data_IF_208452613167
#
_entry.id   IF_208452613167
#
_cell.length_a   1.000
_cell.length_b   1.000
_cell.length_c   1.000
_cell.angle_alpha   90.00
_cell.angle_beta   90.00
_cell.angle_gamma   90.00
#
_symmetry.space_group_name_H-M   'P 1'
#
loop_
_entity.id
_entity.type
_entity.pdbx_description
1 polymer ?
#
# COMPACT_ATOMS: atom_id res chain seq x y z
N UNK A 1 11.96 5.39 9.98
CA UNK A 1 10.75 4.40 9.24
C UNK A 1 11.13 4.49 7.64
N UNK A 2 10.21 3.56 7.44
CA UNK A 2 10.79 2.68 6.19
C UNK A 2 9.49 2.73 4.96
N UNK A 3 10.32 3.81 3.97
CA UNK A 3 9.48 4.19 2.91
C UNK A 3 9.58 3.75 1.74
N UNK A 4 7.73 3.73 1.24
CA UNK A 4 7.68 3.11 -0.34
C UNK A 4 7.23 3.81 -1.11
N UNK A 5 7.95 4.10 -2.09
CA UNK A 5 7.48 5.00 -3.63
C UNK A 5 6.67 3.51 -4.00
N UNK A 6 4.77 4.26 -4.44
CA UNK A 6 4.34 3.57 -5.10
C UNK A 6 3.93 3.61 -6.60
N UNK A 7 4.07 1.82 -7.68
CA UNK A 7 3.18 1.85 -8.61
C UNK A 7 2.20 1.90 -8.61
N UNK A 8 1.17 2.37 -8.89
CA UNK A 8 0.05 1.90 -9.55
C UNK A 8 -0.35 1.07 -11.02
N UNK A 9 -0.43 0.10 -11.24
CA UNK A 9 -0.16 -0.73 -12.64
C UNK A 9 -1.82 -0.93 -12.85
N UNK A 10 -2.56 -0.18 -14.68
CA UNK A 10 -3.22 -0.46 -15.22
C UNK A 10 -2.82 -0.59 -16.88
N UNK A 11 -3.13 -1.82 -17.11
CA UNK A 11 -3.18 -1.87 -18.65
C UNK A 11 -1.45 -1.97 -18.44
N UNK A 12 -0.45 -2.42 -17.93
CA UNK A 12 1.02 -2.62 -18.12
C UNK A 12 1.60 -1.21 -18.55
N UNK A 13 0.67 0.19 -17.86
CA UNK A 13 1.40 1.40 -17.12
C UNK A 13 1.54 2.00 -16.07
N UNK A 14 1.92 2.75 -15.66
CA UNK A 14 2.04 3.52 -14.57
C UNK A 14 0.94 4.48 -14.36
N UNK A 15 0.36 4.59 -13.64
CA UNK A 15 -0.74 5.27 -13.29
C UNK A 15 -1.08 5.70 -12.22
N UNK A 16 -2.04 6.62 -11.97
CA UNK A 16 -2.66 7.18 -10.46
C UNK A 16 -4.33 7.65 -10.81
N UNK A 17 -5.01 6.79 -9.78
CA UNK A 17 -6.45 7.34 -10.11
C UNK A 17 -6.54 8.74 -8.72
N UNK A 18 -7.59 9.39 -9.21
CA UNK A 18 -7.92 10.75 -7.91
C UNK A 18 -8.82 10.23 -7.04
N UNK A 19 -8.78 10.03 -5.88
CA UNK A 19 -9.53 9.12 -5.14
C UNK A 19 -9.67 8.29 -5.36
N UNK A 20 -9.62 7.00 -6.09
CA UNK A 20 -10.07 5.82 -6.50
C UNK A 20 -10.93 5.91 -7.62
N UNK A 21 -11.04 6.96 -7.91
CA UNK A 21 -11.99 7.28 -9.45
C UNK A 21 -11.14 6.40 -10.96
N UNK A 22 -11.61 5.75 -11.36
CA UNK A 22 -11.03 5.19 -12.60
C UNK A 22 -11.30 5.96 -13.69
N UNK A 23 -12.35 6.72 -13.65
CA UNK A 23 -12.62 7.84 -14.99
C UNK A 23 -11.64 8.82 -14.66
N UNK A 24 -10.86 9.30 -13.69
CA UNK A 24 -10.18 10.52 -13.29
C UNK A 24 -8.85 9.91 -13.05
N UNK A 25 -8.21 8.63 -14.35
CA UNK A 25 -6.92 8.31 -14.52
C UNK A 25 -5.53 9.35 -15.03
N UNK A 26 -4.53 9.19 -14.24
CA UNK A 26 -3.51 9.97 -14.94
C UNK A 26 -2.15 9.01 -15.70
N UNK A 27 -1.87 8.75 -16.28
CA UNK A 27 -0.47 8.00 -16.94
C UNK A 27 0.43 9.05 -16.92
N UNK A 28 1.58 8.00 -15.95
CA UNK A 28 2.89 8.92 -15.52
C UNK A 28 4.13 8.32 -16.03
N UNK A 29 3.75 7.06 -16.78
CA UNK A 29 5.01 6.43 -17.40
C UNK A 29 4.55 4.85 -17.94
N UNK A 30 5.08 4.93 -19.04
CA UNK A 30 4.82 3.77 -19.91
C UNK A 30 5.48 2.57 -19.89
N UNK A 31 6.84 2.80 -19.50
CA UNK A 31 7.88 1.36 -18.51
C UNK A 31 7.66 1.04 -17.12
N UNK A 32 7.26 0.65 -16.54
CA UNK A 32 7.12 0.51 -14.78
C UNK A 32 8.45 -0.12 -14.74
N UNK A 33 9.05 -0.91 -15.16
CA UNK A 33 10.40 -0.85 -14.94
C UNK A 33 11.50 -0.20 -14.70
N UNK A 34 11.51 1.08 -16.02
CA UNK A 34 12.26 1.43 -15.68
C UNK A 34 11.98 2.83 -14.40
N UNK A 35 10.69 3.20 -13.70
CA UNK A 35 9.82 3.93 -12.68
C UNK A 35 10.98 2.92 -11.78
N UNK A 36 10.52 1.77 -11.64
CA UNK A 36 11.32 1.21 -10.51
C UNK A 36 13.01 1.28 -10.59
N UNK A 37 13.45 1.16 -11.19
CA UNK A 37 15.22 1.86 -11.54
C UNK A 37 15.81 2.95 -11.57
N UNK A 38 14.42 3.95 -11.72
CA UNK A 38 14.65 5.38 -11.22
C UNK A 38 14.73 5.41 -9.53
N UNK A 39 13.73 4.51 -9.05
CA UNK A 39 13.52 4.42 -7.52
C UNK A 39 14.45 4.22 -6.38
N UNK A 40 15.21 2.88 -7.11
CA UNK A 40 16.25 2.35 -6.81
C UNK A 40 17.66 3.25 -6.91
N UNK A 41 17.81 3.82 -8.08
CA UNK A 41 18.66 4.79 -8.14
C UNK A 41 18.66 6.04 -7.31
N UNK A 42 17.65 6.10 -7.03
CA UNK A 42 17.13 7.08 -5.43
C UNK A 42 17.16 7.12 -4.32
N UNK A 43 18.22 5.38 -4.26
CA UNK A 43 18.03 5.04 -3.11
C UNK A 43 16.78 4.47 -2.10
N UNK A 44 15.73 3.93 -3.02
CA UNK A 44 14.78 3.12 -2.54
C UNK A 44 15.11 1.75 -2.15
N UNK A 45 14.81 1.37 -0.79
CA UNK A 45 15.01 -0.47 -0.55
C UNK A 45 13.30 -0.81 -0.78
N UNK A 46 12.40 -0.32 -0.39
CA UNK A 46 11.09 -0.35 -0.89
C UNK A 46 10.52 -0.06 -1.52
N UNK A 47 9.42 -0.87 -2.25
CA UNK A 47 8.42 -0.62 -3.38
C UNK A 47 7.05 -1.32 -2.88
N UNK A 48 5.65 -0.56 -3.20
CA UNK A 48 4.73 -0.67 -3.06
C UNK A 48 4.40 -0.94 -4.14
N UNK A 49 3.26 -1.60 -4.63
CA UNK A 49 3.03 -1.91 -6.33
C UNK A 49 1.22 -2.66 -5.91
N UNK A 50 0.54 -1.79 -6.40
CA UNK A 50 -1.01 -2.19 -6.83
C UNK A 50 -1.69 -2.68 -8.32
N UNK A 51 -2.09 -3.71 -8.44
CA UNK A 51 -2.78 -4.01 -9.94
C UNK A 51 -4.01 -3.77 -9.48
N UNK A 52 -4.27 -2.48 -10.19
CA UNK A 52 -5.89 -2.03 -10.33
C UNK A 52 -6.36 -2.71 -11.74
N UNK A 53 -5.85 -3.51 -12.29
CA UNK A 53 -6.57 -4.01 -13.18
C UNK A 53 -6.88 -5.29 -11.87
N UNK A 54 -5.92 -6.27 -11.51
CA UNK A 54 -6.35 -7.15 -10.48
C UNK A 54 -7.23 -6.68 -9.19
N UNK A 55 -6.89 -5.94 -9.09
CA UNK A 55 -8.17 -5.22 -7.92
C UNK A 55 -9.60 -4.87 -8.65
N UNK A 56 -10.17 -4.42 -10.00
CA UNK A 56 -11.24 -4.35 -10.42
C UNK A 56 -12.13 -5.74 -10.76
N UNK A 57 -11.15 -6.69 -11.83
CA UNK A 57 -11.94 -8.22 -11.83
C UNK A 57 -11.38 -9.11 -11.59
N UNK A 58 -10.12 -9.35 -11.32
CA UNK A 58 -9.07 -10.51 -10.32
C UNK A 58 -8.34 -10.75 -11.67
N UNK A 59 -8.05 -10.42 -12.98
CA UNK A 59 -7.19 -10.64 -13.90
C UNK A 59 -5.75 -10.60 -13.25
N UNK A 60 -4.83 -11.30 -13.89
CA UNK A 60 -3.27 -11.58 -14.15
C UNK A 60 -2.84 -10.32 -15.03
N UNK A 61 -3.86 -9.68 -15.58
CA UNK A 61 -2.80 -8.67 -16.39
C UNK A 61 -1.21 -7.38 -16.61
N UNK A 62 -1.02 -7.57 -15.27
CA UNK A 62 0.43 -6.99 -14.80
C UNK A 62 1.25 -8.11 -14.17
N UNK A 63 0.89 -9.19 -14.00
CA UNK A 63 1.54 -10.62 -13.55
C UNK A 63 2.70 -10.46 -14.03
N UNK A 64 3.02 -10.08 -15.27
CA UNK A 64 4.73 -10.05 -16.04
C UNK A 64 5.08 -9.44 -15.71
N UNK A 65 4.46 -7.81 -15.80
CA UNK A 65 4.95 -6.82 -15.13
C UNK A 65 5.93 -6.78 -14.00
N UNK A 66 4.58 -7.27 -12.92
CA UNK A 66 5.65 -7.45 -11.53
C UNK A 66 6.34 -8.34 -11.64
N UNK A 67 7.06 -9.50 -12.47
CA UNK A 67 7.51 -10.30 -12.22
C UNK A 67 8.58 -9.67 -13.16
N UNK A 68 8.69 -8.77 -13.97
CA UNK A 68 9.90 -8.25 -14.66
C UNK A 68 10.64 -7.11 -13.99
N UNK A 69 9.61 -6.60 -12.72
CA UNK A 69 10.09 -5.35 -11.68
C UNK A 69 11.06 -6.66 -10.71
N UNK A 70 10.66 -7.76 -10.02
CA UNK A 70 10.77 -8.08 -9.00
C UNK A 70 11.60 -9.27 -9.78
N UNK A 71 12.23 -9.39 -11.10
CA UNK A 71 13.35 -9.40 -11.35
C UNK A 71 14.80 -8.62 -11.34
N UNK A 72 14.16 -7.35 -11.19
CA UNK A 72 15.49 -6.72 -11.00
C UNK A 72 16.54 -6.58 -9.77
N UNK A 73 15.78 -6.78 -8.58
CA UNK A 73 16.28 -7.27 -7.60
C UNK A 73 16.54 -5.92 -6.46
N UNK A 74 17.12 -6.44 -5.30
CA UNK A 74 17.16 -4.79 -4.61
C UNK A 74 16.04 -4.18 -3.77
N UNK A 75 14.80 -4.41 -3.99
CA UNK A 75 14.07 -3.88 -3.33
C UNK A 75 12.78 -5.05 -2.67
N UNK A 76 12.27 -4.50 -1.20
CA UNK A 76 11.55 -5.33 -0.35
C UNK A 76 10.53 -4.82 -1.09
N UNK A 77 9.30 -6.01 -2.13
CA UNK A 77 8.51 -5.58 -2.86
C UNK A 77 6.70 -6.06 -2.14
N UNK A 78 6.06 -4.87 -1.91
CA UNK A 78 4.62 -5.46 -1.40
C UNK A 78 4.01 -5.09 -2.87
N UNK A 79 2.85 -6.46 -2.70
CA UNK A 79 2.04 -6.02 -4.12
C UNK A 79 0.54 -5.73 -2.88
N UNK A 80 -0.36 -5.38 -3.83
CA UNK A 80 -1.84 -5.43 -3.75
C UNK A 80 -2.56 -5.90 -4.88
N UNK A 81 -3.91 -5.62 -4.59
CA UNK A 81 -5.17 -5.87 -6.10
C UNK A 81 -5.13 -6.90 -6.32
N UNK A 82 -6.29 -7.33 -6.43
CA UNK A 82 -7.41 -8.73 -6.29
C UNK A 82 -6.61 -9.92 -6.37
N UNK A 83 -5.75 -9.52 -4.85
CA UNK A 83 -5.39 -11.08 -4.27
C UNK A 83 -6.40 -11.62 -3.15
N UNK A 84 -6.98 -13.11 -3.57
CA UNK A 84 -8.41 -13.41 -2.70
C UNK A 84 -8.21 -14.98 -2.54
N UNK A 85 -7.27 -15.58 -3.01
CA UNK A 85 -7.13 -16.72 -3.17
C UNK A 85 -6.14 -17.42 -2.68
N UNK A 86 -5.34 -18.07 -1.59
CA UNK A 86 -4.27 -18.76 -1.69
C UNK A 86 -2.81 -19.22 -2.53
N UNK A 87 -4.02 -19.54 -3.66
CA UNK A 87 -2.72 -19.68 -5.07
C UNK A 87 -1.78 -18.38 -5.29
N UNK A 88 -3.07 -17.09 -5.50
CA UNK A 88 -2.49 -16.15 -6.05
C UNK A 88 -1.25 -15.29 -5.04
N UNK A 89 -1.79 -15.89 -3.69
CA UNK A 89 -0.23 -15.72 -2.60
C UNK A 89 0.54 -15.88 -3.08
N UNK A 90 0.57 -17.22 -3.00
CA UNK A 90 2.01 -18.52 -3.54
C UNK A 90 2.56 -17.82 -5.16
N UNK A 91 1.91 -17.78 -5.93
CA UNK A 91 2.08 -17.03 -7.26
C UNK A 91 3.03 -15.51 -7.57
N UNK A 92 2.33 -14.55 -6.56
CA UNK A 92 3.37 -13.69 -6.16
C UNK A 92 4.65 -13.60 -5.91
N UNK A 93 4.59 -14.71 -4.21
CA UNK A 93 6.15 -15.16 -3.27
C UNK A 93 6.57 -15.62 -4.33
N UNK A 94 6.37 -16.60 -4.85
CA UNK A 94 6.92 -17.27 -6.31
C UNK A 94 7.62 -16.55 -7.53
N UNK A 95 7.33 -15.15 -7.20
CA UNK A 95 7.92 -14.17 -8.34
C UNK A 95 8.89 -13.57 -7.67
N UNK A 96 9.48 -13.64 -5.94
CA UNK A 96 10.13 -12.97 -5.71
C UNK A 96 9.68 -11.99 -4.97
N UNK A 97 8.13 -11.54 -4.96
CA UNK A 97 7.44 -10.48 -4.27
C UNK A 97 7.67 -10.73 -2.59
N UNK A 98 7.79 -9.63 -1.55
CA UNK A 98 7.98 -10.25 -0.56
C UNK A 98 7.05 -10.28 0.19
N UNK A 99 5.77 -9.20 -0.07
CA UNK A 99 4.68 -9.49 0.70
C UNK A 99 3.43 -9.17 -0.20
N UNK A 100 2.50 -10.10 0.09
CA UNK A 100 1.23 -9.97 -0.53
C UNK A 100 0.16 -9.06 0.70
N UNK A 101 -0.73 -8.10 -0.01
CA UNK A 101 -1.55 -7.33 0.64
C UNK A 101 -3.22 -7.87 0.22
N UNK A 102 -3.85 -8.15 1.49
CA UNK A 102 -5.03 -8.28 1.21
C UNK A 102 -6.04 -7.15 1.83
N UNK A 103 -7.18 -6.66 0.68
CA UNK A 103 -7.97 -6.14 1.21
C UNK A 103 -9.61 -6.45 0.92
N UNK A 104 -10.24 -6.36 0.10
CA UNK A 104 -11.27 -6.27 0.44
C UNK A 104 -11.70 -8.16 1.35
N UNK A 105 -11.06 -8.61 0.76
CA UNK A 105 -10.96 -10.42 1.12
C UNK A 105 -11.10 -10.58 2.65
N UNK A 106 -9.98 -9.14 3.46
CA UNK A 106 -10.25 -9.70 4.55
C UNK A 106 -11.31 -9.20 5.39
N UNK A 107 -12.36 -8.07 5.38
CA UNK A 107 -13.52 -8.01 5.54
C UNK A 107 -14.40 -9.09 5.17
N UNK A 108 -14.05 -9.83 3.88
CA UNK A 108 -15.35 -10.27 3.17
C UNK A 108 -15.44 -12.09 4.23
N UNK A 109 -13.94 -12.47 4.56
CA UNK A 109 -14.03 -13.58 4.51
C UNK A 109 -12.62 -13.55 5.50
N UNK A 110 -12.57 -12.90 6.75
CA UNK A 110 -11.86 -12.79 8.03
C UNK A 110 -10.82 -14.29 8.68
N UNK A 111 -11.72 -15.08 8.41
CA UNK A 111 -10.98 -16.30 8.38
C UNK A 111 -10.33 -16.64 7.78
N UNK A 112 -9.96 -16.73 6.38
CA UNK A 112 -9.45 -16.58 5.25
C UNK A 112 -7.81 -16.06 5.85
N UNK A 113 -8.21 -14.75 5.79
CA UNK A 113 -7.62 -14.00 6.56
C UNK A 113 -6.39 -14.09 7.31
N UNK A 114 -6.79 -14.92 8.57
CA UNK A 114 -6.21 -15.21 9.89
C UNK A 114 -5.58 -16.53 9.49
N UNK A 115 -6.10 -17.31 8.47
CA UNK A 115 -5.21 -18.23 8.12
C UNK A 115 -3.93 -18.07 7.35
N UNK A 116 -3.90 -16.88 6.18
CA UNK A 116 -3.25 -16.43 5.63
C UNK A 116 -1.83 -15.71 6.81
N UNK A 117 -2.61 -15.33 7.51
CA UNK A 117 -1.50 -14.60 8.17
C UNK A 117 -0.63 -15.58 9.48
N UNK A 118 -1.44 -16.29 9.88
CA UNK A 118 -0.78 -17.35 10.71
C UNK A 118 0.08 -18.55 9.89
N UNK A 119 -0.22 -18.53 8.66
CA UNK A 119 1.04 -19.62 7.52
C UNK A 119 2.02 -18.44 7.04
N UNK A 120 2.08 -17.26 6.58
CA UNK A 120 3.24 -16.52 5.87
C UNK A 120 3.54 -15.70 6.52
N UNK A 121 3.30 -15.43 7.84
CA UNK A 121 3.52 -14.25 8.85
C UNK A 121 3.62 -13.10 8.48
N UNK A 122 4.84 -12.31 8.18
CA UNK A 122 5.08 -10.93 7.72
C UNK A 122 5.28 -10.85 6.28
N UNK A 123 5.08 -12.28 5.68
CA UNK A 123 4.45 -11.99 3.99
C UNK A 123 3.24 -11.71 3.70
N UNK A 124 2.38 -11.17 4.39
CA UNK A 124 0.90 -11.30 4.95
C UNK A 124 0.80 -10.19 5.36
N UNK A 125 0.44 -8.42 4.56
CA UNK A 125 -0.21 -7.63 5.47
C UNK A 125 -1.66 -7.49 4.79
N UNK A 126 -2.22 -6.24 5.64
CA UNK A 126 -3.82 -5.89 5.20
C UNK A 126 -3.64 -4.66 4.85
N UNK A 127 -4.27 -3.98 3.67
CA UNK A 127 -5.00 -2.81 2.55
C UNK A 127 -6.31 -2.42 4.18
N UNK A 128 -6.20 -1.43 4.84
CA UNK A 128 -7.41 -0.94 5.43
C UNK A 128 -7.38 0.72 5.04
N UNK A 129 -8.34 0.39 4.08
CA UNK A 129 -8.88 1.43 3.29
C UNK A 129 -10.03 2.42 3.79
N UNK A 130 -9.83 3.47 4.54
CA UNK A 130 -10.96 3.97 5.37
C UNK A 130 -11.74 5.05 4.38
N UNK A 131 -13.25 5.45 5.16
CA UNK A 131 -13.48 6.71 4.57
C UNK A 131 -14.48 6.86 5.69
N UNK A 132 -14.31 8.66 6.18
CA UNK A 132 -14.99 8.45 7.69
C UNK A 132 -15.07 8.22 8.54
N UNK A 133 -14.24 6.76 8.71
CA UNK A 133 -13.46 5.64 9.61
C UNK A 133 -14.13 4.65 9.55
N UNK A 134 -14.61 4.47 8.80
CA UNK A 134 -15.48 3.37 8.20
C UNK A 134 -14.60 2.25 7.03
N UNK A 135 -14.51 1.04 6.68
CA UNK A 135 -13.67 0.45 5.81
C UNK A 135 -14.13 0.49 4.76
N UNK A 136 -14.24 0.79 3.76
CA UNK A 136 -13.82 0.40 2.21
C UNK A 136 -14.00 -0.71 1.51
N UNK A 137 -14.73 -1.42 0.84
CA UNK A 137 -14.36 -2.68 0.02
C UNK A 137 -14.97 -2.21 -1.58
N UNK A 138 -14.56 -3.10 -1.51
CA UNK A 138 -14.73 -3.28 -3.61
C UNK A 138 -14.54 -2.23 -4.10
N UNK A 139 -13.01 -2.08 -4.16
CA UNK A 139 -12.10 -0.73 -4.55
C UNK A 139 -12.96 0.56 -4.33
N UNK A 140 -13.08 0.56 -3.29
CA UNK A 140 -13.95 1.95 -2.59
C UNK A 140 -14.89 2.01 -3.41
N UNK A 141 -15.92 1.33 -3.78
CA UNK A 141 -17.27 1.57 -3.84
C UNK A 141 -17.89 1.68 -2.69
N UNK A 142 -17.94 0.82 -1.83
CA UNK A 142 -19.19 0.73 -0.75
C UNK A 142 -18.40 0.47 0.65
N UNK A 143 -18.71 1.26 2.26
CA UNK A 143 -18.49 0.79 2.89
C UNK A 143 -19.06 0.10 3.87
N UNK A 144 -17.95 -1.09 4.68
CA UNK A 144 -18.92 -1.83 5.60
C UNK A 144 -19.20 -1.34 6.96
N UNK A 145 -19.71 -2.18 7.62
CA UNK A 145 -19.97 -1.59 9.13
C UNK A 145 -18.64 -1.61 9.99
N UNK A 146 -17.36 -2.36 9.74
CA UNK A 146 -16.07 -2.21 10.54
C UNK A 146 -16.12 -0.93 10.82
N UNK A 147 -15.44 0.13 11.48
CA UNK A 147 -14.97 1.24 11.86
C UNK A 147 -13.32 0.74 11.73
N UNK A 148 -12.52 1.32 11.29
CA UNK A 148 -11.22 1.19 10.70
C UNK A 148 -10.16 0.77 11.50
N UNK A 149 -10.01 1.84 13.14
CA UNK A 149 -9.17 1.79 13.89
C UNK A 149 -9.39 -0.04 14.44
N UNK A 150 -10.69 -0.44 15.03
CA UNK A 150 -11.42 -1.33 15.55
C UNK A 150 -10.80 -2.49 14.70
N UNK A 151 -11.07 -2.63 13.39
CA UNK A 151 -10.31 -3.41 12.21
C UNK A 151 -8.97 -3.81 12.68
N UNK A 152 -7.88 -3.23 12.81
CA UNK A 152 -6.86 -3.34 12.96
C UNK A 152 -6.52 -3.36 14.30
N UNK A 153 -7.49 -3.47 15.35
CA UNK A 153 -7.09 -4.35 16.39
C UNK A 153 -7.52 -6.06 16.81
N UNK A 154 -8.91 -6.17 15.39
CA UNK A 154 -9.09 -7.56 15.26
C UNK A 154 -8.00 -7.91 14.46
N UNK A 155 -7.17 -7.75 13.59
CA UNK A 155 -6.52 -8.15 12.56
C UNK A 155 -5.29 -8.62 13.46
N UNK A 156 -4.50 -7.40 14.30
CA UNK A 156 -3.66 -8.21 15.24
C UNK A 156 -3.57 -9.02 16.22
N UNK A 157 -4.89 -9.36 16.96
CA UNK A 157 -5.41 -10.54 17.36
C UNK A 157 -5.67 -11.56 16.61
N UNK A 158 -5.91 -11.63 15.11
CA UNK A 158 -5.78 -12.69 14.46
C UNK A 158 -4.23 -13.27 13.82
N UNK A 159 -3.61 -12.59 14.19
CA UNK A 159 -1.45 -13.00 14.08
C UNK A 159 -1.48 -12.05 12.58
N UNK A 160 -2.38 -10.82 11.91
CA UNK A 160 -1.83 -9.74 11.31
C UNK A 160 -1.04 -8.81 11.76
N UNK A 161 0.61 -8.94 11.58
CA UNK A 161 1.38 -8.02 12.04
C UNK A 161 1.74 -7.12 11.94
N UNK A 162 1.09 -6.47 10.13
CA UNK A 162 0.96 -4.97 9.24
C UNK A 162 0.28 -4.68 9.09
N UNK A 163 -0.38 -3.51 8.75
CA UNK A 163 -1.44 -3.06 7.79
C UNK A 163 -1.37 -1.73 6.96
N UNK A 164 -1.49 -1.41 6.25
CA UNK A 164 -1.36 -0.53 5.24
C UNK A 164 -3.11 0.86 5.51
N UNK A 165 -3.04 1.36 6.10
CA UNK A 165 -3.75 2.00 6.47
C UNK A 165 -4.10 3.03 5.83
N UNK A 166 -5.23 3.52 4.49
CA UNK A 166 -5.24 4.12 3.63
C UNK A 166 -6.70 5.43 4.19
N UNK A 167 -6.00 7.02 4.37
CA UNK A 167 -7.23 7.67 4.29
C UNK A 167 -7.78 8.01 2.93
N UNK A 168 -8.99 7.35 2.44
CA UNK A 168 -9.36 7.58 1.07
C UNK A 168 -9.52 9.11 0.65
N UNK A 169 -10.12 9.49 1.55
CA UNK A 169 -10.48 11.55 1.54
C UNK A 169 -9.17 12.27 1.39
N UNK A 170 -8.35 11.83 1.83
CA UNK A 170 -6.53 12.22 1.49
C UNK A 170 -5.83 11.40 -0.05
N UNK A 171 -6.54 10.13 -0.17
CA UNK A 171 -5.83 9.65 -1.23
C UNK A 171 -5.46 10.34 -2.10
N UNK A 172 -4.22 10.72 -3.04
CA UNK A 172 -4.17 11.79 -4.41
C UNK A 172 -4.49 13.11 -4.05
N UNK A 173 -5.42 13.61 -2.92
CA UNK A 173 -5.49 14.85 -3.11
C UNK A 173 -4.52 15.86 -2.68
N UNK A 174 -3.28 15.56 -2.15
CA UNK A 174 -1.94 16.28 -1.85
C UNK A 174 -2.85 17.14 -0.90
N UNK A 175 -3.32 16.93 -0.15
CA UNK A 175 -3.84 17.95 0.92
C UNK A 175 -3.12 17.73 2.71
N UNK A 176 -2.37 16.81 2.45
CA UNK A 176 -1.35 16.48 4.00
C UNK A 176 -2.30 15.16 4.11
N UNK A 177 -1.72 14.44 5.10
CA UNK A 177 -1.84 13.12 5.64
C UNK A 177 -2.87 13.29 7.10
N UNK A 178 -3.71 12.22 7.54
CA UNK A 178 -4.40 12.82 8.61
C UNK A 178 -3.53 11.97 10.03
N UNK A 179 -2.96 13.11 10.70
CA UNK A 179 -1.99 12.38 11.59
C UNK A 179 -2.61 12.33 12.92
N UNK A 180 -4.42 12.97 13.18
CA UNK A 180 -4.33 12.65 14.51
C UNK A 180 -5.11 11.08 13.99
N UNK A 181 -5.39 10.80 13.40
CA UNK A 181 -5.66 9.50 12.95
C UNK A 181 -4.41 8.18 13.18
N UNK A 182 -2.86 8.74 12.75
CA UNK A 182 -2.31 7.86 12.99
C UNK A 182 -1.73 7.79 14.00
N UNK A 183 -2.02 8.73 15.24
CA UNK A 183 -1.73 8.75 16.81
C UNK A 183 -2.51 7.56 17.14
N UNK A 184 -4.20 8.03 16.76
CA UNK A 184 -4.89 6.50 17.13
C UNK A 184 -4.05 5.66 17.18
N UNK A 185 -3.87 5.25 15.35
CA UNK A 185 -3.53 3.94 15.57
C UNK A 185 -2.22 3.21 16.13
N UNK A 186 -1.44 4.31 16.35
CA UNK A 186 0.10 4.09 17.27
C UNK A 186 0.04 3.81 18.64
N UNK A 187 -1.35 4.06 18.95
CA UNK A 187 -1.96 2.86 20.60
C UNK A 187 -2.04 1.90 20.44
N UNK A 188 -2.03 1.06 19.30
CA UNK A 188 -2.21 -0.43 19.09
C UNK A 188 -0.86 -0.83 19.14
N UNK A 189 -0.22 -1.03 20.25
CA UNK A 189 0.97 -1.85 20.80
C UNK A 189 0.84 -3.02 19.64
N UNK A 190 1.97 -3.33 19.05
CA UNK A 190 2.68 -4.69 18.51
C UNK A 190 2.24 -4.68 16.93
N UNK A 191 1.23 -3.60 16.31
CA UNK A 191 0.52 -3.59 14.75
C UNK A 191 2.32 -2.55 14.74
N UNK A 192 2.32 -2.80 13.09
CA UNK A 192 2.99 -2.08 11.94
C UNK A 192 2.00 -1.53 11.17
N UNK A 193 2.41 0.13 11.72
CA UNK A 193 1.48 0.64 10.54
C UNK A 193 2.09 1.34 9.57
N UNK A 194 1.58 1.11 8.41
CA UNK A 194 1.98 2.19 7.12
C UNK A 194 1.21 3.10 6.67
N UNK A 195 1.70 4.24 6.54
CA UNK A 195 0.56 5.28 6.55
C UNK A 195 0.11 5.47 4.90
N UNK A 196 -1.01 5.56 4.45
CA UNK A 196 -0.59 5.49 2.94
C UNK A 196 -1.90 6.66 2.85
N UNK A 197 -2.17 7.81 1.89
CA UNK A 197 -3.02 8.70 1.32
C UNK A 197 -2.61 9.98 1.67
N UNK A 198 -2.36 11.09 0.85
CA UNK A 198 -2.18 12.22 1.15
C UNK A 198 -0.87 12.64 1.61
N UNK A 199 0.10 12.29 1.69
CA UNK A 199 1.37 12.49 2.49
C UNK A 199 2.06 13.34 1.25
N UNK A 200 2.51 14.47 1.59
CA UNK A 200 2.57 15.57 0.84
C UNK A 200 4.12 16.76 0.98
N UNK A 201 4.34 16.50 1.95
CA UNK A 201 5.61 17.03 2.61
C UNK A 201 6.33 16.31 3.45
N UNK A 202 7.63 17.06 3.81
CA UNK A 202 8.15 16.28 4.77
C UNK A 202 8.54 16.65 5.75
N UNK A 203 7.80 17.52 6.37
CA UNK A 203 7.68 17.68 7.68
C UNK A 203 6.27 16.75 7.95
N UNK A 204 5.37 16.13 7.51
CA UNK A 204 4.45 15.42 7.79
C UNK A 204 5.15 13.70 7.77
N UNK A 205 6.15 13.41 7.00
CA UNK A 205 6.86 12.40 7.13
C UNK A 205 7.86 12.51 8.53
N UNK A 206 8.31 13.61 8.52
CA UNK A 206 8.73 13.62 10.24
C UNK A 206 7.84 13.63 11.16
N UNK A 207 6.55 14.02 11.32
CA UNK A 207 5.65 13.94 11.95
C UNK A 207 5.21 12.42 11.95
N UNK A 208 4.84 11.67 11.26
CA UNK A 208 4.57 9.96 10.58
C UNK A 208 5.50 9.47 12.01
N UNK A 209 7.18 9.52 11.47
CA UNK A 209 8.35 9.19 12.18
C UNK A 209 8.06 8.98 13.63
N UNK A 210 7.81 10.65 14.32
CA UNK A 210 7.77 10.80 15.39
C UNK A 210 6.51 10.16 16.32
N UNK A 211 5.67 10.03 16.09
CA UNK A 211 4.11 9.61 15.87
C UNK A 211 4.88 8.01 16.57
N UNK A 212 5.35 7.18 15.58
CA UNK A 212 5.96 5.81 15.61
C UNK A 212 5.01 5.17 14.41
N UNK A 213 4.81 5.61 13.39
CA UNK A 213 4.73 5.20 12.41
C UNK A 213 5.59 4.37 11.45
N UNK A 214 5.12 3.08 11.57
CA UNK A 214 6.76 2.10 10.77
C UNK A 214 6.95 2.27 9.64
N UNK A 215 6.39 2.95 8.84
CA UNK A 215 6.07 3.54 7.26
C UNK A 215 5.37 4.34 6.98
N UNK A 216 5.56 4.85 5.53
CA UNK A 216 4.85 5.63 4.61
C UNK A 216 4.95 5.15 3.35
N UNK A 217 3.73 5.56 2.84
CA UNK A 217 3.82 5.22 1.25
C UNK A 217 3.88 6.42 0.47
N UNK A 218 4.57 6.55 -0.54
CA UNK A 218 4.74 8.09 -1.33
C UNK A 218 4.12 7.11 -2.96
N UNK A 219 3.16 7.98 -3.46
CA UNK A 219 2.15 8.36 -4.96
C UNK A 219 2.66 9.39 -5.48
N UNK A 220 1.33 10.23 -5.10
CA UNK A 220 1.43 11.24 -6.26
C UNK A 220 2.58 12.49 -5.96
N UNK A 221 2.81 12.77 -4.92
CA UNK A 221 3.51 13.79 -4.49
C UNK A 221 4.58 13.83 -5.21
N UNK A 222 5.30 12.37 -5.41
CA UNK A 222 6.91 12.04 -5.85
C UNK A 222 6.65 12.09 -7.59
N UNK A 223 5.33 11.67 -8.28
CA UNK A 223 5.11 12.15 -9.77
C UNK A 223 5.05 13.64 -10.00
N UNK A 224 4.19 13.94 -9.66
CA UNK A 224 4.49 15.68 -9.57
C UNK A 224 5.57 16.30 -9.17
N UNK A 225 6.39 15.80 -8.33
CA UNK A 225 7.90 16.29 -8.03
C UNK A 225 7.54 17.79 -6.51
N UNK A 226 6.76 17.55 -6.20
CA UNK A 226 6.29 17.93 -5.00
C UNK A 226 7.24 17.10 -3.50
N UNK A 227 7.74 15.68 -4.12
CA UNK A 227 8.51 15.58 -3.30
C UNK A 227 9.73 14.65 -3.89
N UNK A 228 11.05 14.60 -3.44
CA UNK A 228 11.92 13.97 -4.42
C UNK A 228 12.34 13.04 -3.20
N UNK A 229 12.55 11.69 -3.87
CA UNK A 229 12.35 10.62 -3.22
C UNK A 229 13.83 10.51 -2.55
N UNK A 230 15.19 10.80 -2.91
CA UNK A 230 16.18 10.86 -2.40
C UNK A 230 16.53 11.77 -1.16
N UNK A 231 15.47 12.94 -1.06
CA UNK A 231 15.72 13.46 0.15
C UNK A 231 15.03 13.41 1.15
N UNK A 232 13.57 12.81 0.91
CA UNK A 232 12.90 12.06 1.55
C UNK A 232 13.90 10.84 2.19
N UNK A 233 14.15 9.78 1.64
CA UNK A 233 15.02 8.90 2.16
C UNK A 233 16.06 8.93 3.31
N UNK A 234 16.76 10.01 2.70
CA UNK A 234 18.07 10.75 3.47
C UNK A 234 17.51 11.60 4.77
N UNK A 235 16.32 11.58 5.02
CA UNK A 235 15.79 12.48 5.98
C UNK A 235 15.04 11.69 7.19
N UNK A 236 14.34 10.25 6.69
CA UNK A 236 13.74 9.61 7.53
C UNK A 236 13.66 8.08 7.21
N UNK A 237 14.32 7.68 6.35
CA UNK A 237 14.63 5.98 5.99
C UNK A 237 15.54 5.42 6.89
N UNK A 238 15.16 4.91 7.53
CA UNK A 238 16.63 4.08 8.36
C UNK A 238 17.23 3.12 7.80
#
# INVERSE_FOLDING_TARGET
MQIFPAIDLRGGQVVRLYQGDYDKMTVYGQDPCAVARDFIAAGAKYLHIVDLDGAKDGTLANFETIAAIAKQGGLYIEVGGGIRTEDRIRQYLDLGVSRCILGTIAVKDFAFTARMAQEYGDRIAVGVDARDGYVAINGWKELSSERGVDFCRRLLDAGVGTVIYTDISRDGAEKGTNLDLYRELAEIGGLHVTASGGVSSLEELKELRAIGTHAAILGKALYTGRLDLKTVIEAVQD
#
